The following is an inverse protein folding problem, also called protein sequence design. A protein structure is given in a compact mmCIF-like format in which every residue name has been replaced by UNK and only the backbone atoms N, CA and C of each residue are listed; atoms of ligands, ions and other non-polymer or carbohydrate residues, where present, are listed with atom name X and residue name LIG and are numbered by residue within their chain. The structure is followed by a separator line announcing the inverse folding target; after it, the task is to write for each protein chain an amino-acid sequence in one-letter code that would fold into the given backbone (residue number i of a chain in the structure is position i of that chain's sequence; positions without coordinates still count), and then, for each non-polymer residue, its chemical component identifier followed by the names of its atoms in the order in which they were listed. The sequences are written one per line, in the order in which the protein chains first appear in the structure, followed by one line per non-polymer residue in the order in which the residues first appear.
data_IF_973779789595
#
_entry.id   IF_973779789595
#
_cell.length_a   1.000
_cell.length_b   1.000
_cell.length_c   1.000
_cell.angle_alpha   90.00
_cell.angle_beta   90.00
_cell.angle_gamma   90.00
#
_symmetry.space_group_name_H-M   'P 1'
#
loop_
_entity.id
_entity.type
_entity.pdbx_description
1 polymer ?
#
# COMPACT_ATOMS: atom_id res chain seq x y z
N UNK A 1 -18.71 0.56 15.39
CA UNK A 1 -19.08 -0.48 13.88
C UNK A 1 -19.59 1.06 12.94
N UNK A 2 -20.47 1.41 13.36
CA UNK A 2 -21.74 2.71 12.61
C UNK A 2 -20.74 3.57 12.22
N UNK A 3 -19.90 4.30 13.26
CA UNK A 3 -19.17 5.24 12.85
C UNK A 3 -17.61 4.86 11.89
N UNK A 4 -17.22 4.09 11.95
CA UNK A 4 -16.63 3.88 10.86
C UNK A 4 -16.79 3.54 9.80
N UNK A 5 -18.10 3.07 9.27
CA UNK A 5 -18.66 2.59 7.63
C UNK A 5 -19.17 4.14 7.61
N UNK A 6 -19.62 5.09 8.07
CA UNK A 6 -20.11 6.14 7.98
C UNK A 6 -18.57 7.04 7.24
N UNK A 7 -17.75 7.24 8.23
CA UNK A 7 -16.17 7.80 8.12
C UNK A 7 -15.76 6.99 6.65
N UNK A 8 -15.54 5.92 6.82
CA UNK A 8 -15.36 5.08 5.13
C UNK A 8 -16.20 5.35 4.36
N UNK A 9 -17.15 5.24 4.07
CA UNK A 9 -17.96 5.81 3.11
C UNK A 9 -17.88 7.76 3.06
N UNK A 10 -17.89 8.52 3.76
CA UNK A 10 -17.32 9.78 3.27
C UNK A 10 -15.95 9.71 2.84
N UNK A 11 -15.42 9.51 3.26
CA UNK A 11 -13.38 8.73 2.49
C UNK A 11 -13.62 8.41 1.47
N UNK A 12 -14.28 7.71 0.97
CA UNK A 12 -14.78 6.85 -0.48
C UNK A 12 -15.43 7.59 -1.47
N UNK A 13 -16.16 8.47 -0.97
CA UNK A 13 -17.53 9.44 -1.49
C UNK A 13 -16.46 10.33 -2.18
N UNK A 14 -15.51 11.01 -1.38
CA UNK A 14 -14.59 11.99 -1.24
C UNK A 14 -13.47 11.82 -2.57
N UNK A 15 -12.96 10.27 -2.69
CA UNK A 15 -12.08 10.02 -3.69
C UNK A 15 -12.80 10.22 -4.75
N UNK A 16 -13.66 9.60 -5.30
CA UNK A 16 -14.84 9.32 -6.25
C UNK A 16 -14.93 10.94 -7.24
N UNK A 17 -15.26 11.97 -5.81
CA UNK A 17 -15.19 13.21 -6.52
C UNK A 17 -14.01 14.09 -7.00
N UNK A 18 -12.67 13.26 -6.36
CA UNK A 18 -11.44 14.17 -6.96
C UNK A 18 -11.16 13.17 -8.61
N UNK A 19 -11.25 11.73 -8.34
CA UNK A 19 -11.05 11.33 -9.35
C UNK A 19 -11.73 11.58 -10.56
N UNK A 20 -13.08 12.05 -10.48
CA UNK A 20 -13.87 12.34 -11.38
C UNK A 20 -13.73 13.85 -11.75
N UNK A 21 -13.38 15.23 -11.10
CA UNK A 21 -12.84 15.93 -10.68
C UNK A 21 -11.35 16.29 -11.95
N UNK A 22 -10.74 15.21 -11.71
CA UNK A 22 -9.43 15.05 -12.30
C UNK A 22 -9.20 13.98 -13.49
N UNK A 23 -10.29 12.96 -14.02
CA UNK A 23 -10.58 12.33 -15.05
C UNK A 23 -9.67 11.05 -14.93
N UNK A 24 -9.81 10.87 -13.57
CA UNK A 24 -8.85 9.27 -13.37
C UNK A 24 -9.59 8.38 -12.67
N UNK A 25 -9.14 7.21 -12.72
CA UNK A 25 -9.78 6.62 -11.25
C UNK A 25 -9.31 6.91 -9.73
N UNK A 26 -10.41 6.42 -9.18
CA UNK A 26 -10.45 6.39 -7.58
C UNK A 26 -9.31 5.10 -6.80
N UNK A 27 -8.23 5.96 -6.29
CA UNK A 27 -7.70 5.10 -5.27
C UNK A 27 -6.85 5.36 -4.31
N UNK A 28 -6.87 4.29 -2.58
CA UNK A 28 -6.30 4.99 -1.99
C UNK A 28 -4.89 3.78 -1.14
N UNK A 29 -4.02 5.09 -0.64
CA UNK A 29 -3.21 3.73 0.17
C UNK A 29 -2.88 4.10 1.31
N UNK A 30 -3.23 3.29 2.31
CA UNK A 30 -2.81 3.73 3.88
C UNK A 30 -2.99 2.49 4.59
N UNK A 31 -2.38 2.45 5.43
CA UNK A 31 -1.74 0.90 5.87
C UNK A 31 -2.93 0.51 6.97
N UNK A 32 -3.73 1.11 7.60
CA UNK A 32 -4.95 0.84 7.92
C UNK A 32 -6.15 0.41 7.53
N UNK A 33 -6.19 0.34 6.10
CA UNK A 33 -6.84 0.49 5.28
C UNK A 33 -6.93 -1.63 4.93
N UNK A 34 -6.18 -2.19 5.32
CA UNK A 34 -5.99 -3.84 6.00
C UNK A 34 -7.22 -4.09 7.23
N UNK A 35 -7.45 -3.31 7.64
CA UNK A 35 -8.55 -3.56 9.05
C UNK A 35 -9.63 -3.56 8.24
N UNK A 36 -10.10 -3.22 7.07
CA UNK A 36 -11.32 -2.46 6.72
C UNK A 36 -11.60 -3.07 5.21
N UNK A 37 -10.27 -4.14 5.03
CA UNK A 37 -11.19 -4.77 3.73
C UNK A 37 -12.65 -5.25 3.08
N UNK A 38 -12.91 -5.73 4.17
CA UNK A 38 -14.25 -6.10 3.88
C UNK A 38 -15.68 -5.41 4.21
N UNK A 39 -15.38 -4.27 4.64
CA UNK A 39 -16.00 -3.24 4.76
C UNK A 39 -16.33 -2.48 3.31
N UNK A 40 -14.54 -2.21 3.23
CA UNK A 40 -14.67 -1.55 1.59
C UNK A 40 -15.30 -2.85 0.68
N UNK A 41 -15.02 -3.82 0.62
CA UNK A 41 -15.91 -4.86 -0.16
C UNK A 41 -17.44 -4.43 -0.21
N UNK A 42 -17.95 -4.04 1.02
CA UNK A 42 -18.99 -4.00 1.10
C UNK A 42 -19.60 -3.10 0.41
N UNK A 43 -19.03 -1.83 0.85
CA UNK A 43 -19.48 -0.41 0.20
C UNK A 43 -19.08 -0.45 -0.98
N UNK A 44 -17.97 -1.06 -1.56
CA UNK A 44 -17.72 -0.99 -2.89
C UNK A 44 -17.42 -1.85 -3.57
N UNK A 45 -18.15 -2.95 -3.98
CA UNK A 45 -17.66 -4.36 -4.32
C UNK A 45 -16.99 -4.68 -5.60
N UNK A 46 -16.71 -3.88 -6.28
CA UNK A 46 -16.12 -3.52 -7.23
C UNK A 46 -14.42 -3.24 -6.91
N UNK A 47 -14.11 -3.26 -5.93
CA UNK A 47 -13.05 -2.59 -5.49
C UNK A 47 -11.63 -3.94 -6.07
N UNK A 48 -10.63 -2.99 -6.44
CA UNK A 48 -9.08 -4.11 -6.92
C UNK A 48 -8.22 -3.80 -5.67
N UNK A 49 -7.70 -4.90 -5.45
CA UNK A 49 -6.74 -4.85 -5.00
C UNK A 49 -5.23 -4.74 -5.21
N UNK A 50 -4.56 -3.62 -4.86
CA UNK A 50 -2.24 -4.21 -5.21
C UNK A 50 -2.02 -4.79 -3.48
N UNK A 51 -1.69 -5.99 -3.48
CA UNK A 51 -1.02 -6.32 -2.53
C UNK A 51 0.45 -6.21 -2.70
N UNK A 52 1.14 -5.65 -2.24
CA UNK A 52 2.70 -5.89 -2.13
C UNK A 52 2.97 -7.21 -0.93
N UNK A 53 3.75 -8.16 -1.51
CA UNK A 53 3.97 -9.23 -0.79
C UNK A 53 5.35 -8.88 -0.26
N UNK A 54 5.84 -9.04 1.15
CA UNK A 54 6.92 -9.03 1.92
C UNK A 54 6.64 -9.93 3.43
N UNK A 55 7.78 -10.86 3.35
CA UNK A 55 7.47 -11.81 4.81
C UNK A 55 7.33 -10.57 5.97
N UNK A 56 6.55 -11.25 6.72
CA UNK A 56 5.97 -10.15 8.08
C UNK A 56 6.89 -9.89 8.90
N UNK A 57 8.15 -10.45 8.90
CA UNK A 57 9.20 -10.33 9.50
C UNK A 57 10.10 -9.29 9.12
N UNK A 58 10.08 -8.98 7.86
CA UNK A 58 10.88 -7.99 7.30
C UNK A 58 10.41 -6.61 7.70
N UNK A 59 8.52 -6.52 7.13
CA UNK A 59 8.08 -5.48 7.39
C UNK A 59 7.78 -4.89 8.30
N UNK A 60 8.12 -6.05 9.64
CA UNK A 60 8.24 -5.39 11.31
C UNK A 60 9.57 -4.70 11.09
N UNK A 61 10.71 -5.37 11.21
CA UNK A 61 11.77 -4.78 11.60
C UNK A 61 11.83 -3.18 10.65
N UNK A 62 11.83 -3.06 9.11
CA UNK A 62 11.22 -1.90 8.23
C UNK A 62 10.58 -1.13 8.82
N UNK A 63 9.25 -1.43 9.88
CA UNK A 63 8.62 -0.44 10.67
C UNK A 63 9.72 -0.07 11.48
N UNK A 64 10.04 -0.71 12.77
CA UNK A 64 10.89 -0.30 14.19
C UNK A 64 11.89 0.19 13.25
N UNK A 65 12.86 0.07 12.28
CA UNK A 65 13.82 0.95 12.00
C UNK A 65 13.51 2.22 11.51
N UNK A 66 12.01 2.32 11.22
CA UNK A 66 11.95 3.61 10.59
C UNK A 66 11.16 4.82 12.27
N UNK A 67 10.48 3.84 13.11
CA UNK A 67 9.48 4.01 13.99
C UNK A 67 11.07 4.89 15.42
N UNK A 68 12.49 4.08 15.60
CA UNK A 68 13.13 4.63 16.11
C UNK A 68 13.65 5.72 15.65
N UNK A 69 13.79 6.17 14.65
CA UNK A 69 14.33 7.18 13.52
C UNK A 69 13.19 8.31 14.11
N UNK A 70 11.74 8.51 14.40
CA UNK A 70 11.53 8.79 14.24
C UNK A 70 10.98 9.85 15.72
N UNK A 71 10.37 11.34 15.12
CA UNK A 71 10.48 12.14 16.71
C UNK A 71 8.37 12.22 16.58
N UNK A 72 8.03 12.87 17.60
CA UNK A 72 6.71 12.91 17.92
C UNK A 72 5.93 11.39 17.50
N UNK A 73 4.74 11.81 17.43
CA UNK A 73 3.45 10.89 17.05
C UNK A 73 3.80 9.30 16.24
N UNK A 74 4.56 9.40 15.45
CA UNK A 74 5.65 8.47 14.51
C UNK A 74 6.53 7.60 15.13
N UNK A 75 6.55 7.50 16.55
CA UNK A 75 7.82 7.07 17.60
C UNK A 75 6.90 6.21 17.82
N UNK A 76 7.24 4.54 17.63
CA UNK A 76 6.63 3.59 18.31
C UNK A 76 7.49 2.97 18.89
N UNK A 77 7.25 2.07 20.02
CA UNK A 77 8.19 0.91 20.20
C UNK A 77 8.12 -0.19 19.74
N UNK A 78 9.47 -0.92 19.57
CA UNK A 78 9.00 -2.15 18.53
C UNK A 78 7.80 -3.51 18.84
N UNK A 79 7.40 -3.38 20.22
CA UNK A 79 6.28 -4.09 20.55
C UNK A 79 5.15 -3.87 19.34
N UNK A 80 4.79 -2.47 19.75
CA UNK A 80 3.87 -1.86 18.81
C UNK A 80 3.94 -1.81 17.48
N UNK A 81 5.21 -1.67 17.13
CA UNK A 81 5.20 -1.69 15.66
C UNK A 81 4.77 -3.34 15.16
N UNK A 82 5.05 -4.59 15.90
CA UNK A 82 4.84 -5.76 15.72
C UNK A 82 3.95 -5.76 15.54
N UNK A 83 2.71 -5.47 16.88
CA UNK A 83 1.77 -5.51 17.25
C UNK A 83 0.68 -5.18 15.78
N UNK A 84 0.75 -3.65 15.63
CA UNK A 84 0.35 -3.38 14.36
C UNK A 84 1.06 -4.33 13.22
N UNK A 85 1.56 -4.42 12.88
CA UNK A 85 2.15 -5.55 11.60
C UNK A 85 1.45 -6.66 11.49
N UNK A 86 1.22 -7.10 12.53
CA UNK A 86 0.58 -8.57 12.75
C UNK A 86 -0.86 -8.63 13.03
N UNK A 87 -1.46 -7.54 13.61
CA UNK A 87 -2.90 -7.31 13.66
C UNK A 87 -3.22 -6.72 11.55
N UNK A 88 -2.61 -5.75 10.87
CA UNK A 88 -2.82 -5.51 9.51
C UNK A 88 -2.62 -6.54 8.81
N UNK A 89 -1.88 -7.71 9.18
CA UNK A 89 -1.48 -8.89 8.11
C UNK A 89 -2.26 -9.92 7.96
N UNK A 90 -3.26 -10.48 9.52
CA UNK A 90 -4.09 -11.31 10.16
C UNK A 90 -5.82 -10.73 9.79
N UNK A 91 -5.61 -9.56 9.43
CA UNK A 91 -6.96 -8.69 8.84
C UNK A 91 -6.63 -8.82 7.40
N UNK A 92 -5.69 -8.57 6.50
CA UNK A 92 -5.82 -8.50 5.72
C UNK A 92 -5.89 -9.65 4.22
N UNK A 93 -5.26 -10.55 5.15
CA UNK A 93 -4.49 -11.78 4.44
C UNK A 93 -5.79 -12.80 4.19
N UNK A 94 -6.52 -13.22 5.36
CA UNK A 94 -8.03 -14.07 5.11
C UNK A 94 -9.13 -12.81 3.92
N UNK A 95 -9.47 -11.97 4.34
CA UNK A 95 -10.19 -10.97 3.56
C UNK A 95 -9.77 -11.00 1.94
N UNK A 96 -8.37 -10.91 1.54
CA UNK A 96 -7.76 -10.76 0.28
C UNK A 96 -8.09 -12.07 -0.34
N UNK A 97 -7.99 -13.47 0.46
CA UNK A 97 -8.43 -14.84 -0.35
C UNK A 97 -9.48 -14.70 -0.46
N UNK A 98 -10.96 -14.44 0.13
CA UNK A 98 -12.38 -13.84 -0.28
C UNK A 98 -12.56 -13.43 -1.78
N UNK A 99 -11.56 -12.51 -2.00
CA UNK A 99 -11.76 -11.85 -3.46
C UNK A 99 -11.28 -12.53 -4.55
N UNK A 100 -11.95 -12.47 -5.80
CA UNK A 100 -11.44 -13.25 -6.77
C UNK A 100 -10.53 -12.73 -7.17
N UNK A 101 -9.35 -13.61 -7.34
CA UNK A 101 -7.74 -13.08 -8.00
C UNK A 101 -8.33 -12.41 -9.42
N UNK A 102 -8.57 -11.88 -10.14
CA UNK A 102 -9.00 -11.05 -11.25
C UNK A 102 -8.87 -9.55 -10.69
N UNK A 103 -9.04 -9.57 -9.18
CA UNK A 103 -9.25 -8.06 -8.19
C UNK A 103 -8.18 -8.21 -7.49
N UNK A 104 -7.46 -9.23 -7.20
CA UNK A 104 -6.03 -8.66 -6.99
C UNK A 104 -4.80 -9.21 -7.26
N UNK A 105 -3.89 -8.31 -7.58
CA UNK A 105 -2.64 -8.28 -7.79
C UNK A 105 -1.59 -8.02 -6.60
N UNK A 106 -1.14 -9.56 -7.22
CA UNK A 106 0.35 -9.71 -5.89
C UNK A 106 1.20 -9.29 -6.33
N UNK A 107 2.18 -8.12 -5.68
CA UNK A 107 3.54 -7.87 -5.96
C UNK A 107 4.06 -7.99 -5.54
N UNK A 108 5.19 -9.26 -5.98
CA UNK A 108 6.59 -9.25 -4.60
C UNK A 108 7.50 -8.40 -4.33
N UNK A 109 7.52 -7.65 -3.27
CA UNK A 109 8.41 -6.80 -2.41
C UNK A 109 10.11 -6.39 -3.64
N UNK A 110 9.84 -7.48 -3.43
CA UNK A 110 11.48 -7.82 -3.79
C UNK A 110 11.97 -6.95 -5.35
N UNK A 111 10.71 -7.49 -6.54
CA UNK A 111 10.39 -7.02 -7.35
C UNK A 111 10.23 -5.66 -8.18
N UNK A 112 9.30 -5.63 -6.89
CA UNK A 112 9.14 -3.86 -6.97
C UNK A 112 10.28 -2.81 -6.92
N UNK A 113 11.03 -3.62 -6.16
CA UNK A 113 12.41 -2.68 -5.73
C UNK A 113 13.62 -3.05 -6.67
N UNK A 114 13.63 -4.19 -6.92
CA UNK A 114 14.76 -4.82 -7.98
C UNK A 114 14.67 -4.33 -9.58
N UNK A 115 13.22 -4.40 -9.86
CA UNK A 115 12.66 -4.38 -11.67
C UNK A 115 11.06 -3.29 -11.53
N UNK A 116 11.43 -2.25 -10.93
CA UNK A 116 10.27 -1.03 -10.41
C UNK A 116 9.52 -1.07 -12.21
N UNK A 117 10.02 -0.82 -13.26
CA UNK A 117 10.10 -0.72 -14.58
C UNK A 117 8.69 -1.50 -14.97
N UNK A 118 8.82 -3.08 -14.59
CA UNK A 118 7.89 -4.34 -15.11
C UNK A 118 7.33 -3.86 -14.20
N UNK A 119 7.11 -4.10 -12.79
CA UNK A 119 5.84 -3.57 -11.50
C UNK A 119 5.24 -2.43 -12.06
N UNK A 120 5.55 -1.52 -12.23
CA UNK A 120 4.71 -0.35 -12.96
C UNK A 120 3.87 -0.81 -13.67
N UNK A 121 4.45 -1.32 -15.28
CA UNK A 121 3.43 -1.85 -16.45
C UNK A 121 2.65 -2.95 -15.60
N UNK A 122 2.92 -3.96 -15.17
CA UNK A 122 2.02 -4.91 -14.64
C UNK A 122 0.88 -4.01 -13.82
N UNK A 123 0.87 -3.40 -12.93
CA UNK A 123 0.46 -2.34 -12.21
C UNK A 123 -1.01 -1.81 -12.85
N UNK A 124 0.00 -0.74 -14.06
CA UNK A 124 -0.97 -0.10 -14.75
C UNK A 124 -1.62 -1.30 -15.63
N UNK A 125 -1.56 -1.97 -16.51
CA UNK A 125 -2.84 -2.84 -17.26
C UNK A 125 -3.13 -3.68 -15.89
N UNK A 126 -2.94 -4.30 -15.08
CA UNK A 126 -4.37 -4.34 -13.65
C UNK A 126 -5.42 -3.36 -13.69
N UNK A 127 -4.59 -2.19 -13.65
CA UNK A 127 -5.94 -0.94 -13.11
C UNK A 127 -6.32 -0.86 -14.10
N UNK A 128 -5.98 -0.91 -15.69
CA UNK A 128 -6.56 -0.41 -16.61
C UNK A 128 -5.90 0.85 -17.03
N UNK A 129 -4.85 1.33 -16.79
CA UNK A 129 -4.27 2.91 -16.52
C UNK A 129 -3.47 3.04 -18.02
N UNK A 130 -3.76 4.26 -18.73
CA UNK A 130 -3.00 4.69 -19.56
C UNK A 130 -1.58 5.57 -19.10
N UNK A 131 -0.83 5.12 -18.57
CA UNK A 131 0.63 5.90 -17.97
C UNK A 131 1.54 6.54 -18.92
N UNK A 132 1.77 7.85 -18.93
CA UNK A 132 2.59 8.49 -19.93
C UNK A 132 3.98 8.25 -19.97
N UNK A 133 4.81 8.12 -20.56
CA UNK A 133 6.28 7.47 -20.04
C UNK A 133 7.02 8.52 -19.03
N UNK A 134 6.72 9.80 -19.07
CA UNK A 134 7.09 10.79 -18.03
C UNK A 134 6.69 10.42 -16.70
N UNK A 135 5.72 10.06 -16.39
CA UNK A 135 4.86 10.04 -14.92
C UNK A 135 5.78 8.31 -14.81
N UNK A 136 5.80 6.79 -15.66
CA UNK A 136 6.61 6.29 -15.41
C UNK A 136 8.08 6.39 -14.96
N UNK A 137 8.72 7.59 -15.78
CA UNK A 137 10.14 7.74 -15.69
C UNK A 137 10.16 7.92 -13.90
N UNK A 138 9.26 9.47 -13.77
CA UNK A 138 8.75 9.94 -12.64
C UNK A 138 9.13 8.79 -11.12
N UNK A 139 8.03 8.18 -11.52
CA UNK A 139 7.89 6.82 -10.71
C UNK A 139 8.94 5.80 -10.01
N UNK A 140 9.26 5.76 -11.50
CA UNK A 140 10.61 4.86 -11.30
C UNK A 140 11.71 5.44 -10.26
N UNK A 141 11.91 7.25 -10.86
CA UNK A 141 13.29 7.50 -10.11
C UNK A 141 12.86 7.80 -8.72
N UNK A 142 11.64 7.56 -7.87
CA UNK A 142 10.99 7.49 -6.71
C UNK A 142 11.42 6.32 -5.80
N UNK A 143 11.72 5.41 -6.36
CA UNK A 143 11.63 3.91 -5.51
C UNK A 143 13.91 4.09 -5.88
N UNK A 144 14.18 4.29 -6.90
CA UNK A 144 15.84 4.83 -6.94
C UNK A 144 15.83 5.60 -5.55
N UNK A 145 15.52 6.70 -5.82
CA UNK A 145 16.01 7.66 -4.58
C UNK A 145 16.07 7.07 -3.15
N UNK A 146 14.62 6.51 -2.94
CA UNK A 146 14.09 5.51 -1.35
C UNK A 146 15.42 4.70 -1.49
N UNK A 147 16.13 3.97 -2.44
CA UNK A 147 17.06 3.21 -2.37
C UNK A 147 18.79 3.94 -1.71
N UNK A 148 19.19 5.35 -2.18
CA UNK A 148 19.96 5.87 -2.19
C UNK A 148 19.71 6.05 -0.19
N UNK A 149 18.61 6.68 -0.05
CA UNK A 149 17.93 6.88 1.54
C UNK A 149 18.62 5.86 2.65
N UNK A 150 18.04 4.72 1.55
CA UNK A 150 18.32 3.41 2.63
C UNK A 150 19.26 2.44 2.33
N UNK A 151 20.08 2.46 1.54
CA UNK A 151 21.52 1.79 1.03
C UNK A 151 22.63 2.67 1.62
N UNK A 152 22.88 4.17 1.95
CA UNK A 152 23.59 4.51 2.91
C UNK A 152 24.03 3.97 3.94
N UNK A 153 22.83 3.72 4.69
CA UNK A 153 22.72 3.17 6.15
C UNK A 153 23.28 1.60 5.86
N UNK A 154 23.22 0.67 4.98
CA UNK A 154 24.19 -0.29 5.19
C UNK A 154 25.24 -0.15 4.91
N UNK A 155 25.94 1.28 4.55
CA UNK A 155 27.86 0.84 4.02
C UNK A 155 28.30 1.46 5.44
N UNK A 156 27.56 1.89 6.45
CA UNK A 156 28.15 2.16 7.67
C UNK A 156 28.42 0.92 9.02
N UNK A 157 28.91 0.23 8.88
CA UNK A 157 29.16 -1.18 9.98
C UNK A 157 30.17 -2.22 9.65
#
# INVERSE_FOLDING_TARGET
IETTRRRLREWIDARQREAAWRGTIMGGKYPHLCLMIDLLLELEPESRFIHIDRPIEESIRSLVDRSTKARGWLRATPEQCERLQRALWEAKVPALAGVPSARVLRVPYRRLVDQPVDQIDRISSFLGLRVRPTQKAQATQLIQRGRSTYGSMAAAS
#
